data_IF_282893615945
#
_entry.id   IF_282893615945
#
_cell.length_a   1.000
_cell.length_b   1.000
_cell.length_c   1.000
_cell.angle_alpha   90.00
_cell.angle_beta   90.00
_cell.angle_gamma   90.00
#
_symmetry.space_group_name_H-M   'P 1'
#
loop_
_entity.id
_entity.type
_entity.pdbx_description
1 polymer ?
#
# COMPACT_ATOMS: atom_id res chain seq x y z
N UNK A 1 7.57 -35.95 -8.76
CA UNK A 1 6.23 -35.17 -9.11
C UNK A 1 6.39 -33.57 -9.37
N UNK A 2 6.11 -33.08 -10.30
CA UNK A 2 6.23 -31.94 -10.73
C UNK A 2 4.94 -30.92 -10.28
N UNK A 3 4.70 -30.24 -8.79
CA UNK A 3 3.57 -29.57 -8.12
C UNK A 3 3.58 -28.44 -9.56
N UNK A 4 2.16 -29.21 -10.21
CA UNK A 4 1.67 -27.94 -10.77
C UNK A 4 0.53 -27.25 -10.43
N UNK A 5 0.87 -26.41 -9.64
CA UNK A 5 0.25 -25.25 -9.23
C UNK A 5 0.27 -24.21 -10.28
N UNK A 6 -1.66 -23.83 -10.60
CA UNK A 6 -1.75 -23.02 -11.68
C UNK A 6 -2.14 -21.96 -11.27
N UNK A 7 -2.09 -20.53 -11.99
CA UNK A 7 -2.90 -19.25 -11.78
C UNK A 7 -3.85 -19.73 -10.86
N UNK A 8 -5.08 -19.61 -11.76
CA UNK A 8 -6.10 -19.95 -10.64
C UNK A 8 -6.46 -20.16 -9.88
N UNK A 9 -5.70 -21.36 -9.04
CA UNK A 9 -5.49 -21.64 -7.97
C UNK A 9 -4.98 -20.78 -6.80
N UNK A 10 -3.50 -20.21 -7.05
CA UNK A 10 -3.21 -18.61 -6.21
C UNK A 10 -4.31 -17.62 -6.54
N UNK A 11 -4.65 -17.48 -7.61
CA UNK A 11 -6.23 -16.36 -7.31
C UNK A 11 -7.18 -17.00 -6.87
N UNK A 12 -7.62 -17.88 -6.86
CA UNK A 12 -8.71 -18.49 -5.75
C UNK A 12 -8.45 -18.38 -4.02
N UNK A 13 -7.23 -19.15 -3.97
CA UNK A 13 -6.38 -19.04 -3.00
C UNK A 13 -6.38 -16.70 -2.04
N UNK A 14 -5.96 -16.20 -2.81
CA UNK A 14 -6.02 -14.97 -2.63
C UNK A 14 -7.15 -13.85 -2.40
N UNK A 15 -8.00 -14.23 -3.26
CA UNK A 15 -9.76 -14.13 -3.02
C UNK A 15 -10.20 -14.44 -2.00
N UNK A 16 -9.79 -15.73 -1.71
CA UNK A 16 -10.40 -16.48 -0.18
C UNK A 16 -9.84 -16.10 1.41
N UNK A 17 -8.03 -15.59 0.91
CA UNK A 17 -7.88 -14.46 1.85
C UNK A 17 -8.22 -13.55 2.27
N UNK A 18 -8.05 -12.40 1.16
CA UNK A 18 -8.97 -11.26 1.20
C UNK A 18 -10.42 -11.05 1.54
N UNK A 19 -11.18 -11.93 1.18
CA UNK A 19 -13.01 -11.38 1.40
C UNK A 19 -13.25 -12.36 2.54
N UNK A 20 -12.33 -13.40 3.25
CA UNK A 20 -12.40 -14.57 4.40
C UNK A 20 -14.13 -15.19 4.35
N UNK A 21 -14.62 -15.15 3.03
CA UNK A 21 -15.25 -16.35 2.82
C UNK A 21 -15.36 -16.61 1.29
N UNK A 22 -15.91 -18.01 1.13
CA UNK A 22 -16.12 -18.92 -0.21
C UNK A 22 -16.85 -17.76 -1.30
N UNK A 23 -17.81 -17.65 -0.37
CA UNK A 23 -18.90 -16.33 -1.54
C UNK A 23 -18.73 -15.34 -1.63
N UNK A 24 -18.01 -14.44 -1.24
CA UNK A 24 -17.03 -13.24 -1.38
C UNK A 24 -16.09 -13.34 -2.72
N UNK A 25 -15.32 -14.66 -2.48
CA UNK A 25 -13.98 -14.79 -2.89
C UNK A 25 -14.59 -14.86 -4.37
N UNK A 26 -15.98 -15.51 -4.37
CA UNK A 26 -16.42 -16.03 -5.99
C UNK A 26 -17.15 -15.05 -6.75
N UNK A 27 -17.58 -14.16 -5.87
CA UNK A 27 -17.99 -12.70 -6.42
C UNK A 27 -16.85 -11.78 -6.68
N UNK A 28 -15.68 -11.84 -6.10
CA UNK A 28 -14.48 -11.26 -6.48
C UNK A 28 -14.09 -11.81 -8.08
N UNK A 29 -13.83 -12.87 -8.23
CA UNK A 29 -13.69 -13.78 -9.19
C UNK A 29 -14.30 -13.66 -10.79
N UNK A 30 -15.84 -13.66 -10.20
CA UNK A 30 -16.65 -13.94 -11.42
C UNK A 30 -17.22 -14.82 -11.56
N UNK A 31 -17.39 -16.45 -10.94
CA UNK A 31 -17.36 -17.74 -10.61
C UNK A 31 -18.16 -17.96 -9.86
N UNK A 32 -18.60 -19.21 -9.48
CA UNK A 32 -19.63 -20.03 -8.56
C UNK A 32 -18.83 -19.97 -7.14
N UNK A 33 -19.69 -20.69 -6.21
CA UNK A 33 -18.68 -20.72 -4.82
C UNK A 33 -18.09 -22.23 -5.06
N UNK A 34 -19.09 -23.18 -5.44
CA UNK A 34 -18.05 -24.64 -5.92
C UNK A 34 -16.83 -24.76 -7.07
N UNK A 35 -16.86 -23.61 -7.71
CA UNK A 35 -15.53 -23.51 -8.19
C UNK A 35 -14.36 -22.95 -7.35
N UNK A 36 -14.50 -21.85 -6.87
CA UNK A 36 -14.02 -21.53 -5.54
C UNK A 36 -13.27 -22.46 -4.22
N UNK A 37 -13.97 -23.62 -4.20
CA UNK A 37 -14.44 -24.70 -3.21
C UNK A 37 -13.08 -25.60 -3.90
N UNK A 38 -13.51 -25.79 -4.99
CA UNK A 38 -12.77 -26.85 -5.74
C UNK A 38 -11.27 -26.56 -6.19
N UNK A 39 -11.09 -25.35 -6.56
CA UNK A 39 -9.72 -24.63 -6.77
C UNK A 39 -8.96 -24.85 -5.36
N UNK A 40 -10.05 -24.29 -4.07
CA UNK A 40 -8.81 -24.26 -3.09
C UNK A 40 -8.49 -25.81 -2.63
N UNK A 41 -9.31 -26.98 -2.40
CA UNK A 41 -9.22 -27.79 -2.37
C UNK A 41 -8.20 -28.72 -3.20
N UNK A 42 -7.90 -28.21 -4.71
CA UNK A 42 -7.19 -29.09 -5.41
C UNK A 42 -5.54 -28.23 -5.25
N UNK A 43 -5.60 -26.85 -5.09
CA UNK A 43 -4.72 -26.57 -4.04
C UNK A 43 -3.86 -27.32 -2.81
N UNK A 44 -4.68 -27.02 -1.82
CA UNK A 44 -4.03 -28.12 -0.37
C UNK A 44 -4.41 -29.29 -0.75
N UNK A 45 -4.52 -30.15 -1.83
CA UNK A 45 -3.78 -31.72 -2.21
C UNK A 45 -2.68 -31.58 -2.73
N UNK A 46 -2.22 -30.75 -3.85
CA UNK A 46 -1.15 -30.33 -4.47
C UNK A 46 0.32 -29.84 -3.67
N UNK A 47 -0.19 -28.90 -2.76
CA UNK A 47 1.22 -28.68 -1.88
C UNK A 47 1.17 -29.60 -0.36
N UNK A 48 -0.15 -30.34 -0.12
CA UNK A 48 0.01 -31.39 0.59
C UNK A 48 -0.02 -30.85 2.19
N UNK A 49 -0.89 -29.24 2.22
CA UNK A 49 -0.52 -28.55 3.18
C UNK A 49 -2.72 -27.90 3.36
N UNK A 50 -2.92 -28.03 4.07
CA UNK A 50 -4.53 -27.12 4.48
C UNK A 50 -4.02 -25.79 4.93
N UNK A 51 -4.69 -25.19 4.03
CA UNK A 51 -4.57 -23.98 4.31
C UNK A 51 -6.23 -22.92 4.92
N UNK A 52 -6.99 -23.48 4.86
CA UNK A 52 -8.37 -22.97 5.52
C UNK A 52 -8.99 -23.91 6.79
N UNK A 53 -9.19 -24.13 7.64
CA UNK A 53 -10.32 -24.07 8.72
C UNK A 53 -11.40 -24.15 9.31
N UNK A 54 -12.45 -24.98 9.74
CA UNK A 54 -13.96 -24.25 10.04
C UNK A 54 -14.01 -24.30 11.54
N UNK A 55 -13.52 -22.68 11.84
CA UNK A 55 -13.60 -22.83 13.48
C UNK A 55 -14.81 -22.00 13.76
N UNK A 56 -15.86 -22.59 14.37
CA UNK A 56 -17.60 -22.16 14.60
C UNK A 56 -18.05 -22.31 13.46
N UNK A 57 -18.09 -23.00 12.46
CA UNK A 57 -18.57 -23.00 11.15
C UNK A 57 -18.32 -21.73 9.99
N UNK A 58 -17.44 -21.13 10.47
CA UNK A 58 -16.78 -19.65 9.98
C UNK A 58 -15.32 -20.22 9.08
N UNK A 59 -15.02 -20.13 7.99
CA UNK A 59 -13.34 -20.21 7.31
C UNK A 59 -12.78 -19.03 8.36
N UNK A 60 -11.41 -20.30 8.59
CA UNK A 60 -10.39 -19.35 9.25
C UNK A 60 -9.08 -20.05 8.04
N UNK A 61 -8.26 -19.09 8.20
CA UNK A 61 -7.32 -18.74 7.06
C UNK A 61 -5.86 -19.87 8.78
N UNK A 62 -5.44 -20.94 7.91
CA UNK A 62 -4.11 -21.74 8.93
C UNK A 62 -2.87 -20.40 9.09
N UNK A 63 -1.91 -20.85 9.99
CA UNK A 63 -0.98 -20.38 10.13
C UNK A 63 -0.44 -20.02 8.47
N UNK A 64 0.11 -21.80 8.10
CA UNK A 64 0.49 -21.78 6.93
C UNK A 64 -0.04 -20.91 5.70
N UNK A 65 -1.24 -20.48 5.62
CA UNK A 65 -1.64 -19.39 4.95
C UNK A 65 -1.42 -18.54 5.37
N UNK A 66 -1.32 -18.08 5.96
CA UNK A 66 -0.61 -16.65 6.38
C UNK A 66 0.48 -16.50 6.07
N UNK A 67 1.51 -17.41 5.97
CA UNK A 67 2.78 -17.57 5.53
C UNK A 67 3.03 -17.46 3.91
N UNK A 68 2.28 -18.36 3.96
CA UNK A 68 1.97 -18.58 1.95
C UNK A 68 1.36 -17.40 1.50
N UNK A 69 0.41 -16.69 1.51
CA UNK A 69 -0.30 -15.30 1.69
C UNK A 69 0.94 -14.24 0.88
N UNK A 70 1.48 -14.21 1.56
CA UNK A 70 2.60 -13.15 1.42
C UNK A 70 3.49 -13.74 -0.14
N UNK A 71 3.94 -14.55 -0.55
CA UNK A 71 4.70 -15.04 -1.60
C UNK A 71 3.41 -15.25 -3.03
N UNK A 72 2.76 -15.65 -2.61
CA UNK A 72 1.49 -15.74 -3.48
C UNK A 72 0.77 -14.37 -4.16
N UNK A 73 0.93 -13.49 -3.14
CA UNK A 73 0.63 -12.17 -3.40
C UNK A 73 1.55 -11.03 -4.15
N UNK A 74 2.87 -11.60 -3.66
CA UNK A 74 3.94 -11.15 -4.55
C UNK A 74 3.97 -11.42 -5.87
N UNK A 75 3.79 -12.87 -6.37
CA UNK A 75 3.55 -13.71 -7.18
C UNK A 75 2.38 -13.45 -8.52
N UNK A 76 1.41 -12.94 -7.54
CA UNK A 76 0.10 -12.37 -8.76
C UNK A 76 0.44 -10.58 -9.07
N UNK A 77 1.25 -9.94 -8.19
CA UNK A 77 1.41 -8.61 -8.55
C UNK A 77 2.31 -8.74 -9.73
N UNK A 78 3.46 -9.73 -9.48
CA UNK A 78 3.80 -9.73 -10.55
C UNK A 78 3.88 -9.78 -12.26
N UNK A 79 2.63 -10.72 -12.31
CA UNK A 79 1.49 -11.32 -13.11
C UNK A 79 1.52 -9.92 -13.94
N UNK A 80 0.45 -8.91 -12.74
CA UNK A 80 -0.17 -7.93 -12.65
C UNK A 80 0.97 -6.86 -13.39
N UNK A 81 1.74 -6.79 -13.05
CA UNK A 81 3.25 -5.86 -13.56
C UNK A 81 3.85 -6.10 -15.29
N UNK A 82 3.10 -7.30 -15.40
CA UNK A 82 3.83 -7.91 -16.89
C UNK A 82 2.86 -7.40 -17.69
N UNK A 83 1.33 -7.68 -17.93
CA UNK A 83 -0.23 -7.01 -18.17
C UNK A 83 0.28 -5.57 -18.33
N UNK A 84 0.35 -4.72 -17.23
CA UNK A 84 0.39 -3.46 -17.04
C UNK A 84 1.52 -3.07 -17.65
N UNK A 85 2.84 -3.61 -17.63
CA UNK A 85 4.05 -2.93 -18.55
C UNK A 85 3.86 -3.37 -20.21
N UNK A 86 2.82 -4.61 -20.67
CA UNK A 86 2.52 -4.31 -22.16
C UNK A 86 1.66 -3.44 -22.52
N UNK A 87 0.77 -3.08 -21.27
CA UNK A 87 -0.15 -1.59 -21.37
C UNK A 87 0.75 -0.66 -21.69
N UNK A 88 1.02 0.07 -20.85
CA UNK A 88 2.49 0.67 -20.67
C UNK A 88 3.44 1.24 -21.55
N UNK A 89 3.64 -0.25 -22.33
CA UNK A 89 4.51 0.28 -23.90
C UNK A 89 3.61 0.49 -24.77
N UNK A 90 2.30 0.31 -24.99
CA UNK A 90 1.49 0.83 -26.05
C UNK A 90 0.85 2.51 -25.89
N UNK A 91 0.79 2.76 -24.24
CA UNK A 91 0.20 4.02 -23.67
C UNK A 91 1.69 4.77 -23.91
N UNK A 92 2.80 4.19 -23.54
CA UNK A 92 3.88 5.07 -23.95
C UNK A 92 4.21 5.27 -25.92
N UNK A 93 4.29 4.30 -26.61
CA UNK A 93 3.78 4.89 -27.92
C UNK A 93 3.01 5.82 -28.21
N UNK A 94 1.75 5.82 -27.67
CA UNK A 94 0.80 7.25 -27.43
C UNK A 94 0.96 8.58 -26.77
N UNK A 95 2.17 8.60 -26.06
CA UNK A 95 2.36 9.57 -25.08
C UNK A 95 1.74 9.56 -24.35
N UNK A 96 1.33 8.59 -23.13
CA UNK A 96 0.64 8.59 -22.35
C UNK A 96 1.30 8.54 -21.03
N UNK A 97 1.30 9.47 -19.57
CA UNK A 97 1.94 9.26 -18.63
C UNK A 97 0.98 9.25 -17.49
N UNK A 98 0.91 8.09 -16.51
CA UNK A 98 0.20 7.64 -15.84
C UNK A 98 1.28 8.15 -14.45
N UNK A 99 0.81 9.09 -13.73
CA UNK A 99 1.29 9.37 -12.38
C UNK A 99 0.37 9.11 -11.07
N UNK A 100 1.07 8.39 -10.27
CA UNK A 100 0.14 8.38 -8.74
C UNK A 100 1.19 9.27 -7.56
N UNK A 101 0.28 10.00 -7.16
CA UNK A 101 0.63 10.85 -5.73
C UNK A 101 0.24 10.94 -4.40
N UNK A 102 0.68 11.09 -3.20
CA UNK A 102 0.69 11.35 -2.43
C UNK A 102 -0.27 13.20 -2.51
N UNK A 103 -1.19 12.80 -1.09
CA UNK A 103 -2.20 14.33 -1.29
C UNK A 103 -0.96 15.42 -1.44
N UNK A 104 -0.52 15.95 -0.19
CA UNK A 104 0.19 16.95 -0.22
C UNK A 104 1.68 16.90 -1.53
N UNK A 105 2.00 16.49 -2.10
CA UNK A 105 2.67 16.47 -3.96
C UNK A 105 1.53 16.58 -4.71
N UNK A 106 0.34 15.88 -4.91
CA UNK A 106 -0.78 16.41 -6.09
C UNK A 106 -1.30 17.16 -5.59
N UNK A 107 -1.39 18.08 -4.73
CA UNK A 107 -1.99 19.16 -4.60
C UNK A 107 -0.85 20.62 -4.19
N UNK A 108 0.37 20.90 -4.36
CA UNK A 108 0.56 21.51 -4.37
C UNK A 108 2.45 21.32 -5.91
N UNK A 109 3.45 20.34 -5.27
CA UNK A 109 3.89 20.80 -6.39
C UNK A 109 4.18 20.24 -8.15
N UNK A 110 3.34 19.02 -7.37
CA UNK A 110 3.12 18.51 -9.36
C UNK A 110 2.22 19.02 -10.24
N UNK A 111 1.34 19.73 -9.56
CA UNK A 111 0.66 20.67 -10.70
C UNK A 111 1.47 21.86 -11.57
N UNK A 112 1.82 22.02 -10.84
CA UNK A 112 2.96 23.19 -11.56
C UNK A 112 3.82 22.35 -12.23
N UNK A 113 4.30 21.32 -11.75
CA UNK A 113 5.91 20.06 -12.78
C UNK A 113 5.06 20.08 -13.73
N UNK A 114 3.67 19.52 -13.58
CA UNK A 114 2.79 18.89 -14.72
C UNK A 114 2.56 20.20 -15.90
N UNK A 115 2.18 21.53 -15.30
CA UNK A 115 2.30 22.40 -16.40
C UNK A 115 3.29 22.79 -17.28
N UNK A 116 4.59 22.74 -16.40
CA UNK A 116 5.61 23.24 -16.90
C UNK A 116 6.15 22.23 -18.04
N UNK A 117 5.92 20.75 -17.82
CA UNK A 117 5.98 19.88 -18.98
C UNK A 117 5.29 19.91 -19.93
N UNK A 118 3.94 19.92 -19.59
CA UNK A 118 3.48 20.37 -20.54
C UNK A 118 3.19 20.86 -22.02
N UNK A 119 3.89 22.32 -21.36
CA UNK A 119 4.43 23.11 -22.10
C UNK A 119 5.46 22.77 -23.21
N UNK A 120 6.29 21.79 -22.90
CA UNK A 120 7.48 21.43 -23.31
C UNK A 120 7.02 20.03 -24.35
N UNK A 121 6.01 19.10 -24.16
CA UNK A 121 5.55 18.05 -24.51
C UNK A 121 3.95 18.15 -24.31
N UNK A 122 3.35 19.35 -25.55
CA UNK A 122 1.97 19.12 -25.13
C UNK A 122 1.07 17.63 -26.13
N UNK A 123 1.47 16.98 -26.92
CA UNK A 123 1.41 15.93 -27.68
C UNK A 123 1.35 14.75 -26.41
N UNK A 124 1.80 14.84 -25.01
CA UNK A 124 1.66 13.97 -23.90
C UNK A 124 0.88 14.28 -22.85
N UNK A 125 -0.10 12.81 -23.21
CA UNK A 125 -1.52 12.77 -22.21
C UNK A 125 -1.11 12.44 -20.97
N UNK A 126 -1.07 13.18 -19.72
CA UNK A 126 -1.34 13.45 -18.41
C UNK A 126 -2.24 12.29 -17.49
N UNK A 127 -2.04 11.70 -17.16
CA UNK A 127 -2.94 11.32 -15.90
C UNK A 127 -2.56 11.08 -14.40
N UNK A 128 -3.02 11.82 -13.53
CA UNK A 128 -2.28 12.10 -12.46
C UNK A 128 -3.85 11.51 -11.40
N UNK A 129 -3.04 10.29 -10.23
CA UNK A 129 -3.86 9.63 -9.64
C UNK A 129 -3.24 10.12 -8.18
N UNK A 130 -4.11 10.42 -6.98
CA UNK A 130 -4.30 10.91 -5.71
C UNK A 130 -4.84 9.82 -4.92
N UNK A 131 -3.45 9.52 -4.05
CA UNK A 131 -3.68 8.06 -3.07
C UNK A 131 -2.96 8.28 -2.23
N UNK A 132 -3.47 7.29 -1.30
CA UNK A 132 -2.25 7.14 0.00
C UNK A 132 -0.29 7.05 -0.33
N UNK A 133 0.40 7.04 0.65
CA UNK A 133 1.69 6.65 0.47
C UNK A 133 1.84 5.54 -0.30
N UNK A 134 1.50 4.68 0.80
CA UNK A 134 1.33 3.08 0.36
C UNK A 134 0.91 2.18 -0.43
N UNK A 135 -0.40 2.94 -1.31
CA UNK A 135 -1.34 2.49 -2.37
C UNK A 135 -0.28 3.34 -3.63
N UNK A 136 0.38 4.47 -3.85
CA UNK A 136 1.24 5.03 -4.76
C UNK A 136 2.08 4.23 -4.90
N UNK A 137 3.01 3.14 -3.70
CA UNK A 137 3.89 2.37 -3.39
C UNK A 137 3.53 0.87 -4.34
N UNK A 138 2.34 0.37 -4.33
CA UNK A 138 1.93 -0.83 -4.68
C UNK A 138 1.64 -0.22 -5.99
N UNK A 139 0.87 0.99 -6.36
CA UNK A 139 0.66 1.01 -7.74
C UNK A 139 1.96 1.01 -8.75
N UNK A 140 3.07 1.80 -8.32
CA UNK A 140 3.78 1.54 -8.96
C UNK A 140 4.82 0.17 -8.91
N UNK A 141 4.65 -0.60 -8.34
CA UNK A 141 5.44 -2.16 -8.18
C UNK A 141 4.52 -2.57 -9.06
N UNK A 142 3.09 -2.14 -9.29
CA UNK A 142 2.48 -3.37 -9.66
C UNK A 142 2.26 -2.96 -11.24
N UNK A 143 3.23 -1.90 -11.62
CA UNK A 143 3.31 -1.33 -13.19
C UNK A 143 2.05 -0.76 -13.29
N UNK A 144 1.30 -0.19 -12.73
CA UNK A 144 -0.29 0.44 -12.63
C UNK A 144 -0.09 1.90 -12.96
N UNK A 145 0.81 2.90 -12.90
CA UNK A 145 1.40 4.11 -13.13
C UNK A 145 3.20 3.98 -13.40
N UNK A 146 3.45 4.87 -14.02
CA UNK A 146 4.65 5.21 -14.65
C UNK A 146 5.73 6.16 -13.89
N UNK A 147 4.91 6.86 -12.66
CA UNK A 147 6.01 7.31 -11.80
C UNK A 147 4.99 7.56 -10.37
N UNK A 148 5.64 7.43 -8.84
CA UNK A 148 4.78 7.57 -8.19
C UNK A 148 5.64 8.45 -7.47
N UNK A 149 4.65 9.65 -6.80
CA UNK A 149 5.32 10.07 -5.80
C UNK A 149 4.68 10.22 -4.57
N UNK A 150 5.58 10.08 -3.39
CA UNK A 150 5.19 9.38 -1.69
C UNK A 150 6.05 9.50 -0.64
N UNK A 151 5.71 9.79 0.09
CA UNK A 151 6.52 9.93 1.66
C UNK A 151 6.62 8.35 2.00
N UNK A 152 8.07 7.83 1.72
CA UNK A 152 8.64 7.06 2.33
C UNK A 152 10.00 7.33 3.39
N UNK A 153 10.19 6.08 4.37
CA UNK A 153 10.99 6.49 4.85
C UNK A 153 12.36 5.57 3.94
N UNK A 154 13.12 6.49 4.67
CA UNK A 154 14.77 6.67 3.86
C UNK A 154 15.24 4.84 3.44
N UNK A 155 14.76 4.05 4.66
CA UNK A 155 15.18 3.10 4.26
C UNK A 155 14.46 2.16 3.78
N UNK A 156 13.02 2.16 3.60
CA UNK A 156 12.20 1.51 2.52
C UNK A 156 12.17 2.12 1.07
N UNK A 157 13.52 2.55 0.50
CA UNK A 157 13.76 2.95 -0.80
C UNK A 157 14.36 1.95 -1.32
N UNK A 158 15.00 1.13 -0.68
CA UNK A 158 15.56 -0.14 -1.10
C UNK A 158 15.10 -0.94 -2.64
N UNK A 159 13.43 -0.86 -3.11
CA UNK A 159 13.10 -1.93 -3.99
C UNK A 159 12.76 -0.74 -4.80
N UNK A 160 13.46 -0.94 -5.83
CA UNK A 160 13.61 -0.46 -7.41
C UNK A 160 14.08 1.04 -7.67
N UNK A 161 13.95 1.69 -8.70
CA UNK A 161 14.36 2.70 -9.34
C UNK A 161 13.62 4.21 -8.58
N UNK A 162 14.03 4.27 -7.12
CA UNK A 162 13.77 5.35 -6.20
C UNK A 162 15.06 6.25 -5.95
N UNK A 163 14.23 7.84 -6.26
CA UNK A 163 15.04 8.73 -5.79
C UNK A 163 14.36 9.80 -4.51
N UNK A 164 15.57 9.81 -3.55
CA UNK A 164 14.69 11.07 -2.82
C UNK A 164 14.82 12.26 -3.27
N UNK A 165 13.49 12.94 -3.42
CA UNK A 165 13.15 14.25 -4.08
C UNK A 165 13.95 15.13 -2.95
N UNK A 166 13.03 15.16 -2.06
CA UNK A 166 13.27 16.01 -0.79
C UNK A 166 13.41 15.37 0.66
N UNK A 167 14.18 15.87 1.88
CA UNK A 167 13.86 15.33 3.15
C UNK A 167 13.27 16.58 4.19
N UNK A 168 11.93 16.42 4.40
CA UNK A 168 11.47 17.19 5.50
C UNK A 168 11.72 16.82 6.86
N UNK A 169 11.79 17.92 8.01
CA UNK A 169 11.64 17.51 9.13
C UNK A 169 10.68 17.71 9.69
N UNK A 170 10.20 16.91 10.65
CA UNK A 170 8.34 16.88 11.49
C UNK A 170 8.72 18.30 12.05
N UNK A 171 7.37 18.85 11.96
CA UNK A 171 7.35 20.15 12.71
C UNK A 171 5.80 19.88 13.83
N UNK A 172 6.01 20.28 15.27
CA UNK A 172 4.46 20.46 16.21
C UNK A 172 4.22 22.14 15.43
N UNK A 173 2.86 21.47 14.86
CA UNK A 173 1.70 22.61 14.43
C UNK A 173 1.27 22.84 16.39
N UNK A 174 1.24 24.05 16.23
CA UNK A 174 0.84 24.57 18.15
C UNK A 174 0.00 25.83 17.82
N UNK A 175 -1.12 26.18 18.91
CA UNK A 175 -1.63 27.44 18.96
C UNK A 175 -1.32 28.68 19.08
N UNK A 176 -1.19 29.77 18.81
CA UNK A 176 -0.93 30.75 19.28
C UNK A 176 -1.19 31.30 20.42
N UNK A 177 -0.39 31.85 21.55
CA UNK A 177 -0.64 31.94 22.83
C UNK A 177 -0.43 30.62 23.69
N UNK A 178 -0.37 28.77 23.04
CA UNK A 178 0.02 28.16 23.89
C UNK A 178 1.71 27.84 24.07
N UNK A 179 1.50 26.97 25.62
CA UNK A 179 2.74 27.44 26.24
C UNK A 179 3.73 26.82 26.04
N UNK A 180 4.10 25.68 24.82
CA UNK A 180 4.95 25.48 23.95
C UNK A 180 5.42 26.17 22.82
N UNK A 181 4.92 27.58 22.48
CA UNK A 181 4.42 28.24 21.47
C UNK A 181 6.21 28.96 20.76
N UNK A 182 6.84 29.22 22.29
CA UNK A 182 7.91 30.20 22.54
C UNK A 182 9.20 29.08 22.38
N UNK A 183 8.94 27.60 21.91
CA UNK A 183 10.20 26.90 22.40
C UNK A 183 10.04 26.62 20.90
N UNK A 184 11.51 26.69 20.50
CA UNK A 184 12.51 25.91 19.05
C UNK A 184 12.75 25.15 18.70
N UNK A 185 12.74 24.20 19.88
CA UNK A 185 12.64 22.79 19.73
C UNK A 185 11.58 22.51 20.52
N UNK A 186 11.47 21.11 20.32
CA UNK A 186 10.21 20.28 20.96
C UNK A 186 10.50 18.80 21.35
N UNK A 187 10.64 18.29 22.74
CA UNK A 187 10.88 17.14 22.79
C UNK A 187 9.76 16.40 23.19
N UNK A 188 10.09 14.94 23.24
CA UNK A 188 9.05 14.55 23.39
C UNK A 188 7.96 14.21 25.03
N UNK A 189 9.43 14.65 25.69
CA UNK A 189 8.52 14.92 27.51
C UNK A 189 7.76 16.48 27.16
N UNK A 190 7.97 17.27 26.19
CA UNK A 190 7.30 18.61 26.56
C UNK A 190 5.60 17.76 26.24
N UNK A 191 5.11 17.10 25.49
CA UNK A 191 3.99 16.70 25.34
C UNK A 191 3.16 15.78 26.40
N UNK A 192 4.06 15.37 27.61
CA UNK A 192 2.64 14.81 28.79
C UNK A 192 2.10 16.10 29.21
N UNK A 193 1.07 15.02 29.00
CA UNK A 193 -0.49 15.24 29.48
C UNK A 193 -1.20 16.12 28.22
N UNK A 194 -0.45 16.51 27.58
CA UNK A 194 -0.89 17.65 26.35
C UNK A 194 -2.31 16.95 25.43
N UNK A 195 -3.23 17.90 25.06
CA UNK A 195 -4.27 17.18 24.12
C UNK A 195 -3.30 17.04 22.54
N UNK A 196 -3.52 16.32 21.65
CA UNK A 196 -2.33 15.77 20.71
C UNK A 196 -3.41 15.20 19.87
N UNK A 197 -3.37 16.33 18.32
CA UNK A 197 -4.00 15.72 17.30
C UNK A 197 -2.92 15.21 16.38
N UNK A 198 -3.79 13.58 16.10
CA UNK A 198 -2.62 12.96 15.66
C UNK A 198 -3.09 12.26 14.07
N UNK A 199 -2.73 11.64 13.54
CA UNK A 199 -2.66 11.02 12.38
C UNK A 199 -3.40 9.66 12.27
N UNK A 200 -4.09 9.19 11.92
CA UNK A 200 -4.87 8.00 12.12
C UNK A 200 -4.19 6.97 12.27
N UNK A 201 -4.53 5.83 13.23
CA UNK A 201 -3.59 4.85 14.04
C UNK A 201 -3.03 4.16 12.85
N UNK A 202 -2.89 3.48 12.04
CA UNK A 202 -2.35 2.70 10.89
C UNK A 202 -1.23 3.52 9.94
N UNK A 203 -0.94 4.90 9.89
CA UNK A 203 -0.11 5.34 9.06
C UNK A 203 1.20 5.52 10.04
N UNK A 204 2.18 4.99 9.19
CA UNK A 204 3.49 4.37 9.57
C UNK A 204 3.73 5.84 10.43
N UNK A 205 3.87 6.67 10.01
CA UNK A 205 3.86 7.82 10.62
C UNK A 205 3.41 7.92 12.04
N UNK A 206 2.55 8.15 12.47
CA UNK A 206 1.70 8.17 13.24
C UNK A 206 2.34 6.95 14.58
N UNK A 207 2.66 5.29 13.73
CA UNK A 207 3.32 4.56 14.42
C UNK A 207 4.52 4.85 14.81
N UNK A 208 5.72 5.82 14.03
CA UNK A 208 6.80 6.16 14.85
C UNK A 208 6.44 7.03 15.54
N UNK A 209 5.89 7.87 15.55
CA UNK A 209 5.41 9.15 16.61
C UNK A 209 4.98 8.21 17.88
N UNK A 210 4.07 7.56 17.73
CA UNK A 210 3.59 6.34 18.89
C UNK A 210 4.52 5.44 19.72
N UNK A 211 5.63 5.07 18.75
CA UNK A 211 7.02 4.42 19.71
C UNK A 211 7.86 5.52 20.31
N UNK A 212 8.20 6.59 19.72
CA UNK A 212 8.65 7.32 20.41
C UNK A 212 8.66 8.35 21.62
N UNK A 213 7.04 8.70 21.26
CA UNK A 213 6.56 8.91 22.84
C UNK A 213 6.80 7.97 24.20
N UNK A 214 6.17 6.27 23.52
CA UNK A 214 6.40 5.87 24.52
C UNK A 214 7.66 5.11 25.31
N UNK A 215 8.78 5.00 24.41
CA UNK A 215 10.34 4.89 24.60
C UNK A 215 11.03 6.43 25.71
N UNK A 216 10.04 7.06 25.43
CA UNK A 216 10.08 8.45 26.72
C UNK A 216 9.29 8.09 27.57
N UNK A 217 8.36 7.34 27.67
CA UNK A 217 7.48 7.41 28.54
C UNK A 217 5.95 8.39 28.96
N UNK A 218 6.01 8.99 27.82
CA UNK A 218 5.24 10.21 27.71
C UNK A 218 4.15 9.88 27.18
N UNK A 219 2.96 10.32 28.54
CA UNK A 219 1.68 10.17 27.98
C UNK A 219 0.72 11.12 27.80
N UNK A 220 0.17 11.25 26.67
CA UNK A 220 -0.75 12.02 25.82
C UNK A 220 -2.04 11.86 25.67
N UNK A 221 -2.86 13.09 25.32
CA UNK A 221 -4.02 12.63 25.22
C UNK A 221 -4.29 12.68 23.60
N UNK A 222 -4.87 11.53 23.16
CA UNK A 222 -5.32 11.60 21.47
C UNK A 222 -6.53 12.17 21.29
N UNK A 223 -7.18 13.20 20.80
CA UNK A 223 -8.54 13.58 20.02
C UNK A 223 -8.23 12.92 18.66
#
# INVERSE_FOLDING_TARGET
MSMKITLRHLEAFRAVMVRRTVTGAAEMLGVTQPVVTRLIADLEQRIAIALFTRDKGRLAPTPEATLLFADVNQSLMGIERIANAASGIKALKLGHLEIAAAPNMALSFLPRAIASFSLERPETLITMHMHSSSTVLDMVQSGRCNLGFAMVPVHATRHGNSETLVSAKMVGVIPVGHRLATRKVLNPEDFEGESFISMAPLMETRMKIDSLMLSYGVNRRIN
#
